data_IF_314550450608
#
_entry.id   IF_314550450608
#
_cell.length_a   1.000
_cell.length_b   1.000
_cell.length_c   1.000
_cell.angle_alpha   90.00
_cell.angle_beta   90.00
_cell.angle_gamma   90.00
#
_symmetry.space_group_name_H-M   'P 1'
#
loop_
_entity.id
_entity.type
_entity.pdbx_description
1 polymer ?
#
# COMPACT_ATOMS: atom_id res chain seq x y z
N UNK A 1 2.71 2.26 11.16
CA UNK A 1 3.15 2.13 12.13
C UNK A 1 4.38 1.06 13.03
N UNK A 2 5.28 1.27 13.54
CA UNK A 2 6.28 0.16 13.97
C UNK A 2 5.81 -1.45 14.63
N UNK A 3 6.38 -2.24 14.08
CA UNK A 3 6.82 -3.51 14.66
C UNK A 3 8.18 -3.38 15.34
N UNK A 4 7.60 -2.14 16.55
CA UNK A 4 8.66 -1.98 17.33
C UNK A 4 9.40 -2.51 18.45
N UNK A 5 9.79 -3.46 18.68
CA UNK A 5 11.01 -3.68 19.38
C UNK A 5 11.33 -2.55 19.65
N UNK A 6 11.06 -2.13 21.24
CA UNK A 6 11.13 -0.32 22.21
C UNK A 6 13.02 -0.83 21.96
N UNK A 7 13.60 -0.47 21.50
CA UNK A 7 15.11 0.14 21.26
C UNK A 7 15.40 1.42 22.07
N UNK A 8 14.42 1.77 22.87
CA UNK A 8 14.40 2.67 24.21
C UNK A 8 14.82 2.25 25.07
N UNK A 9 16.37 2.21 25.72
CA UNK A 9 16.83 1.93 27.18
C UNK A 9 16.04 2.78 27.68
N UNK A 10 15.69 3.21 28.81
CA UNK A 10 15.09 3.97 29.77
C UNK A 10 15.71 5.00 29.88
N UNK A 11 16.03 5.48 29.30
CA UNK A 11 17.00 7.25 29.46
C UNK A 11 17.32 7.55 27.91
N UNK A 12 16.50 7.99 27.02
CA UNK A 12 16.26 8.12 25.98
C UNK A 12 17.54 9.20 25.46
N UNK A 13 18.69 8.00 25.29
CA UNK A 13 20.18 8.68 24.70
C UNK A 13 19.90 7.36 23.49
N UNK A 14 20.51 8.33 22.64
CA UNK A 14 20.22 7.71 20.71
C UNK A 14 21.83 6.75 21.09
N UNK A 15 21.42 5.51 21.31
CA UNK A 15 23.03 4.73 21.15
C UNK A 15 23.43 4.79 19.83
N UNK A 16 24.49 5.55 19.99
CA UNK A 16 25.50 5.84 18.69
C UNK A 16 26.10 4.64 18.24
N UNK A 17 25.42 4.10 17.29
CA UNK A 17 25.44 2.93 16.61
C UNK A 17 26.39 3.24 15.40
N UNK A 18 27.74 2.09 15.20
CA UNK A 18 28.25 2.50 14.05
C UNK A 18 27.66 1.84 12.71
N UNK A 19 27.14 2.80 12.07
CA UNK A 19 26.75 2.31 10.38
C UNK A 19 27.55 1.47 9.61
N UNK A 20 28.74 1.87 9.72
CA UNK A 20 29.51 1.29 8.79
C UNK A 20 29.55 0.11 8.58
N UNK A 21 29.93 -0.82 9.29
CA UNK A 21 29.89 -2.56 9.51
C UNK A 21 28.46 -3.15 9.13
N UNK A 22 27.43 -2.44 9.30
CA UNK A 22 25.75 -2.50 9.26
C UNK A 22 25.52 -2.09 7.86
N UNK A 23 26.17 -1.51 6.86
CA UNK A 23 25.65 -1.31 5.73
C UNK A 23 26.74 -2.14 4.96
N UNK A 24 27.68 -2.26 5.16
CA UNK A 24 28.76 -3.50 4.63
C UNK A 24 28.11 -4.68 4.53
N UNK A 25 27.42 -5.15 5.69
CA UNK A 25 26.73 -6.17 5.56
C UNK A 25 25.62 -6.04 4.89
N UNK A 26 24.73 -5.05 4.93
CA UNK A 26 23.76 -5.34 3.94
C UNK A 26 23.90 -4.84 2.59
N UNK A 27 25.35 -4.43 2.18
CA UNK A 27 25.90 -4.47 0.63
C UNK A 27 26.36 -6.11 0.22
N UNK A 28 26.57 -6.94 0.88
CA UNK A 28 26.58 -8.02 0.73
C UNK A 28 25.63 -9.15 0.49
N UNK A 29 24.71 -8.65 1.63
CA UNK A 29 23.29 -9.41 0.60
C UNK A 29 22.53 -8.93 -0.12
N UNK A 30 22.68 -7.34 -0.76
CA UNK A 30 21.86 -6.69 -2.00
C UNK A 30 22.45 -6.09 -3.07
N UNK A 31 24.34 -6.47 -2.89
CA UNK A 31 24.57 -5.77 -4.00
C UNK A 31 24.67 -3.86 -3.10
N UNK A 32 25.77 -3.32 -3.62
CA UNK A 32 26.43 -1.87 -2.71
C UNK A 32 25.11 -1.03 -3.53
N UNK A 33 24.77 -0.84 -4.90
CA UNK A 33 23.84 0.23 -5.70
C UNK A 33 22.59 -0.05 -5.06
N UNK A 34 21.97 -1.19 -4.27
CA UNK A 34 20.96 -0.99 -3.72
C UNK A 34 20.56 -0.89 -1.85
N UNK A 35 21.91 0.04 -1.70
CA UNK A 35 22.29 -0.29 -0.20
C UNK A 35 22.39 1.61 -0.20
N UNK A 36 21.30 2.43 0.25
CA UNK A 36 21.28 4.04 -0.13
C UNK A 36 21.85 4.33 1.61
N UNK A 37 22.79 5.21 1.61
CA UNK A 37 23.26 6.09 2.93
C UNK A 37 23.74 7.21 2.53
N UNK A 38 24.00 7.94 1.55
CA UNK A 38 24.79 8.64 1.34
C UNK A 38 23.24 10.05 1.23
N UNK A 39 23.53 11.35 2.17
CA UNK A 39 22.79 12.20 2.84
C UNK A 39 21.46 12.61 1.33
N UNK A 40 22.21 12.55 0.34
CA UNK A 40 21.74 13.34 -1.05
C UNK A 40 20.41 11.71 -1.44
N UNK A 41 20.85 10.45 -1.35
CA UNK A 41 19.84 9.80 -1.35
C UNK A 41 18.74 9.54 -0.53
N UNK A 42 19.31 9.88 0.53
CA UNK A 42 18.03 9.51 1.95
C UNK A 42 17.08 10.76 1.77
N UNK A 43 17.12 11.82 1.12
CA UNK A 43 16.58 13.18 1.24
C UNK A 43 15.19 12.06 0.25
N UNK A 44 15.11 11.71 -0.41
CA UNK A 44 13.50 11.36 -1.33
C UNK A 44 12.71 10.05 0.01
N UNK A 45 13.51 9.54 1.01
CA UNK A 45 13.27 8.75 1.92
C UNK A 45 12.48 9.80 2.88
N UNK A 46 12.45 10.75 3.50
CA UNK A 46 12.36 11.44 4.23
C UNK A 46 10.55 11.33 4.87
N UNK A 47 9.87 11.33 3.78
CA UNK A 47 8.48 11.63 4.58
C UNK A 47 7.80 10.72 3.27
N UNK A 48 6.40 10.27 3.50
CA UNK A 48 5.59 9.33 2.53
C UNK A 48 4.49 11.07 2.30
N UNK A 49 3.76 10.46 2.25
CA UNK A 49 2.39 11.87 1.06
C UNK A 49 2.01 12.51 2.36
N UNK A 50 2.59 12.20 3.42
CA UNK A 50 2.35 13.12 5.12
C UNK A 50 3.81 14.04 5.19
N UNK A 51 3.42 15.21 4.15
CA UNK A 51 5.41 15.83 3.84
C UNK A 51 5.46 16.89 5.26
N UNK A 52 4.64 16.98 6.11
CA UNK A 52 4.33 17.52 6.67
C UNK A 52 5.55 16.92 8.38
N UNK A 53 5.68 16.01 8.34
CA UNK A 53 6.56 14.67 9.19
C UNK A 53 7.49 14.82 8.42
N UNK A 54 8.53 14.99 8.75
CA UNK A 54 10.14 14.30 8.13
C UNK A 54 11.01 13.33 8.94
N UNK A 55 11.50 12.16 8.71
CA UNK A 55 12.61 11.49 9.58
C UNK A 55 13.26 10.75 8.75
N UNK A 56 14.59 11.24 8.81
CA UNK A 56 15.74 10.16 7.77
C UNK A 56 16.22 9.19 8.39
N UNK A 57 15.94 7.82 7.60
CA UNK A 57 16.32 6.85 7.94
C UNK A 57 17.69 6.52 8.56
N UNK A 58 18.70 5.67 9.11
CA UNK A 58 19.92 5.44 8.38
C UNK A 58 20.55 4.63 7.47
N UNK A 59 19.75 4.14 6.86
CA UNK A 59 20.36 2.88 5.83
C UNK A 59 18.87 3.07 4.76
N UNK A 60 19.09 2.78 3.59
CA UNK A 60 17.92 2.25 2.76
C UNK A 60 18.26 1.05 1.93
N UNK A 61 17.04 -0.17 1.78
CA UNK A 61 17.60 -1.41 1.02
C UNK A 61 16.86 -1.24 0.00
N UNK A 62 17.00 -2.02 -1.23
CA UNK A 62 16.09 -2.29 -2.33
C UNK A 62 15.92 -3.59 -2.73
N UNK A 63 15.33 -4.53 -1.82
CA UNK A 63 15.39 -5.60 -2.37
C UNK A 63 14.31 -5.99 -3.52
N UNK A 64 14.82 -7.29 -4.06
CA UNK A 64 13.90 -7.56 -5.31
C UNK A 64 12.87 -8.90 -5.11
N UNK A 65 13.46 -9.66 -4.45
CA UNK A 65 13.19 -10.98 -4.02
C UNK A 65 12.93 -10.92 -2.88
N UNK A 66 11.83 -12.27 -2.57
CA UNK A 66 11.27 -12.56 -1.08
C UNK A 66 12.68 -13.26 -0.36
N UNK A 67 13.19 -14.01 -0.71
CA UNK A 67 14.78 -14.06 0.00
C UNK A 67 15.23 -12.83 0.40
N UNK A 68 15.66 -11.84 -0.72
CA UNK A 68 16.51 -10.71 -0.13
C UNK A 68 15.98 -9.50 1.18
N UNK A 69 14.15 -9.55 0.97
CA UNK A 69 13.84 -9.25 2.40
C UNK A 69 13.81 -10.39 3.56
N UNK A 70 13.40 -11.51 3.13
CA UNK A 70 13.86 -11.72 4.48
C UNK A 70 15.15 -12.25 5.14
N UNK A 71 16.29 -12.29 4.25
CA UNK A 71 17.33 -11.94 4.38
C UNK A 71 17.76 -10.28 5.27
N UNK A 72 17.37 -9.54 4.63
CA UNK A 72 17.70 -8.11 5.80
C UNK A 72 16.70 -8.30 7.14
N UNK A 73 15.56 -8.28 6.95
CA UNK A 73 14.47 -8.87 8.51
C UNK A 73 15.66 -9.88 8.94
N UNK A 74 16.03 -10.59 8.83
CA UNK A 74 16.93 -11.64 9.54
C UNK A 74 17.84 -10.95 10.21
N UNK A 75 18.89 -10.54 9.49
CA UNK A 75 19.74 -9.21 9.80
C UNK A 75 19.59 -8.25 10.90
N UNK A 76 18.46 -7.46 10.51
CA UNK A 76 17.99 -6.79 11.71
C UNK A 76 17.73 -7.22 12.83
N UNK A 77 16.98 -8.78 12.42
CA UNK A 77 16.16 -8.92 13.75
C UNK A 77 17.47 -9.50 15.04
N UNK A 78 18.51 -10.37 14.27
CA UNK A 78 19.34 -10.47 14.99
C UNK A 78 20.43 -9.72 15.61
N UNK A 79 20.20 -8.53 14.85
CA UNK A 79 21.48 -7.25 15.37
C UNK A 79 20.55 -6.59 16.07
N UNK A 80 19.26 -6.33 16.80
CA UNK A 80 18.38 -5.66 17.29
C UNK A 80 18.54 -4.44 16.48
N UNK A 81 18.34 -4.16 15.15
CA UNK A 81 18.21 -2.82 14.33
C UNK A 81 16.33 -2.89 14.19
N UNK A 82 15.95 -1.78 14.38
CA UNK A 82 14.59 -1.56 13.82
C UNK A 82 14.71 -1.65 12.74
N UNK A 83 13.44 -1.64 11.97
CA UNK A 83 13.07 -1.93 10.73
C UNK A 83 11.97 -1.27 10.23
N UNK A 84 11.61 -0.16 8.81
CA UNK A 84 10.19 0.37 8.87
C UNK A 84 10.37 -0.49 7.02
N UNK A 85 8.70 -0.54 6.90
CA UNK A 85 9.04 -1.31 5.68
C UNK A 85 7.86 0.21 5.05
N UNK A 86 8.47 0.05 3.19
CA UNK A 86 7.79 1.21 2.43
C UNK A 86 7.70 0.75 1.10
N UNK A 87 6.54 0.73 0.55
CA UNK A 87 6.36 1.07 -0.91
C UNK A 87 6.74 2.04 -1.47
N UNK A 88 5.89 2.95 -2.95
CA UNK A 88 5.96 4.22 -3.19
C UNK A 88 5.85 5.23 -2.32
N UNK A 89 5.28 5.27 -1.05
CA UNK A 89 5.49 6.19 0.00
C UNK A 89 4.51 7.53 -0.36
N UNK A 90 3.15 6.69 -0.82
CA UNK A 90 2.44 7.67 -0.98
C UNK A 90 0.92 8.16 0.16
N UNK A 91 1.48 7.32 0.94
CA UNK A 91 0.58 6.74 2.34
C UNK A 91 0.01 8.76 2.72
N UNK A 92 -1.18 8.76 3.45
CA UNK A 92 -1.12 9.84 4.25
C UNK A 92 -1.42 9.69 5.73
N UNK A 93 -1.05 9.06 6.29
CA UNK A 93 -1.08 8.36 7.88
C UNK A 93 0.27 8.29 8.54
N UNK A 94 1.40 8.42 7.47
CA UNK A 94 2.68 8.11 7.99
C UNK A 94 3.37 6.96 8.79
N UNK A 95 2.31 5.96 8.05
CA UNK A 95 2.18 4.52 8.14
C UNK A 95 4.07 3.88 7.37
N UNK A 96 4.41 4.96 6.48
CA UNK A 96 5.43 4.42 6.07
C UNK A 96 7.22 5.82 6.30
N UNK A 97 6.10 6.28 7.35
CA UNK A 97 7.36 7.23 7.91
C UNK A 97 8.59 6.68 8.79
N UNK A 98 9.94 7.09 8.30
CA UNK A 98 11.12 6.22 9.28
C UNK A 98 11.39 6.98 10.00
N UNK A 99 11.88 5.64 11.14
CA UNK A 99 12.37 6.12 12.47
C UNK A 99 13.27 6.82 12.24
N UNK A 100 14.45 7.11 13.47
CA UNK A 100 15.82 7.70 13.66
C UNK A 100 16.51 5.86 13.51
N UNK A 101 17.50 6.30 13.14
CA UNK A 101 18.80 4.30 13.56
C UNK A 101 17.49 3.41 13.11
N UNK A 102 16.85 3.44 12.34
CA UNK A 102 16.48 2.12 11.68
C UNK A 102 16.97 1.62 10.18
N UNK A 103 16.67 0.80 9.69
CA UNK A 103 16.78 0.30 8.11
C UNK A 103 15.68 0.51 7.58
N UNK A 104 15.20 0.90 6.50
CA UNK A 104 14.27 1.36 5.41
C UNK A 104 14.23 0.52 4.79
N UNK A 105 13.06 -0.64 4.52
CA UNK A 105 13.13 -1.76 3.48
C UNK A 105 12.09 -1.05 2.42
N UNK A 106 12.47 -0.82 1.07
CA UNK A 106 11.67 -0.52 0.48
C UNK A 106 11.09 -1.35 -0.86
N UNK A 107 10.09 -1.95 -1.10
CA UNK A 107 10.21 -3.15 -1.86
C UNK A 107 9.29 -2.45 -3.42
N UNK A 108 9.66 -1.06 -3.58
CA UNK A 108 9.65 -0.53 -5.18
C UNK A 108 10.33 -1.54 -6.55
N UNK A 109 11.47 -1.85 -5.99
CA UNK A 109 12.01 -2.92 -6.74
C UNK A 109 11.62 -4.35 -7.39
N UNK A 110 10.46 -4.75 -6.50
CA UNK A 110 9.41 -6.27 -6.44
C UNK A 110 8.44 -5.55 -7.39
N UNK A 111 8.87 -5.14 -8.49
CA UNK A 111 7.77 -4.87 -9.54
C UNK A 111 7.25 -5.81 -10.68
N UNK A 112 7.62 -7.27 -10.37
CA UNK A 112 6.85 -8.28 -11.33
C UNK A 112 5.23 -8.79 -11.18
N UNK A 113 4.90 -9.02 -12.31
CA UNK A 113 3.63 -9.77 -12.42
C UNK A 113 3.78 -11.02 -12.72
N UNK A 114 3.63 -12.03 -11.51
CA UNK A 114 3.92 -13.43 -11.62
C UNK A 114 2.94 -14.29 -12.42
N UNK A 115 2.05 -14.16 -12.19
CA UNK A 115 0.66 -14.79 -12.97
C UNK A 115 -0.37 -14.55 -13.18
N UNK A 116 -0.95 -14.35 -14.47
CA UNK A 116 -2.52 -13.95 -14.63
C UNK A 116 -3.63 -15.89 -15.17
N UNK A 117 -4.31 -15.51 -14.45
CA UNK A 117 -5.05 -16.76 -14.59
C UNK A 117 -6.77 -16.48 -14.97
N UNK A 118 -6.84 -16.24 -16.26
CA UNK A 118 -8.49 -15.15 -16.72
C UNK A 118 -9.25 -16.12 -16.48
N UNK A 119 -9.44 -17.63 -16.14
CA UNK A 119 -10.56 -18.62 -15.92
C UNK A 119 -10.57 -18.30 -14.76
N UNK A 120 -9.57 -18.26 -13.89
CA UNK A 120 -10.26 -18.20 -12.31
C UNK A 120 -10.10 -16.80 -11.73
N UNK A 121 -9.77 -15.64 -12.80
CA UNK A 121 -9.75 -14.32 -12.04
C UNK A 121 -8.94 -13.95 -11.31
N UNK A 122 -8.00 -14.32 -11.57
CA UNK A 122 -6.67 -14.13 -10.60
C UNK A 122 -5.44 -13.47 -11.03
N UNK A 123 -4.93 -12.42 -10.39
CA UNK A 123 -3.05 -12.19 -10.53
C UNK A 123 -2.13 -12.47 -9.43
N UNK A 124 -1.17 -12.60 -9.50
CA UNK A 124 -0.06 -12.61 -8.71
C UNK A 124 1.27 -11.55 -8.98
N UNK A 125 1.33 -10.83 -8.13
CA UNK A 125 2.17 -10.03 -8.10
C UNK A 125 3.28 -10.01 -7.08
N UNK A 126 4.26 -8.91 -7.59
CA UNK A 126 5.22 -8.36 -6.08
C UNK A 126 4.83 -7.11 -5.98
N UNK A 127 4.90 -6.90 -4.45
CA UNK A 127 4.64 -5.65 -3.60
C UNK A 127 4.66 -4.55 -4.12
N UNK A 128 5.91 -4.18 -5.36
CA UNK A 128 6.38 -2.65 -5.82
C UNK A 128 5.49 -2.71 -7.12
N UNK A 129 4.46 -3.71 -7.93
CA UNK A 129 3.80 -3.18 -8.93
C UNK A 129 2.71 -2.38 -9.00
N UNK A 130 2.48 -0.89 -9.62
CA UNK A 130 2.09 0.13 -9.41
C UNK A 130 0.14 -0.32 -9.27
N UNK A 131 -0.44 0.01 -8.56
CA UNK A 131 -2.01 -0.20 -8.54
C UNK A 131 -2.22 -0.25 -9.84
N UNK A 132 -2.86 0.75 -10.63
CA UNK A 132 -2.98 0.76 -11.79
C UNK A 132 -2.20 -0.34 -12.91
N UNK A 133 -1.02 -0.43 -13.05
CA UNK A 133 -0.58 -1.58 -13.78
C UNK A 133 -0.98 -3.01 -14.16
N UNK A 134 -1.51 -3.09 -12.57
CA UNK A 134 -2.89 -4.55 -12.34
C UNK A 134 -3.88 -4.84 -13.92
N UNK A 135 -4.71 -3.33 -14.04
CA UNK A 135 -5.75 -3.46 -14.58
C UNK A 135 -4.81 -2.62 -16.21
N UNK A 136 -4.05 -2.08 -16.18
CA UNK A 136 -3.10 -2.34 -17.63
C UNK A 136 -3.00 -3.34 -18.24
N UNK A 137 -2.19 -4.42 -17.04
CA UNK A 137 -2.10 -5.89 -18.08
C UNK A 137 -3.37 -6.58 -18.48
N UNK A 138 -4.36 -6.52 -17.53
CA UNK A 138 -5.61 -7.54 -17.93
C UNK A 138 -6.91 -7.18 -18.70
N UNK A 139 -6.56 -5.75 -18.94
CA UNK A 139 -7.55 -5.13 -19.65
C UNK A 139 -8.05 -5.55 -21.35
N UNK A 140 -6.85 -6.06 -21.71
CA UNK A 140 -6.94 -6.50 -23.21
C UNK A 140 -8.01 -7.86 -23.08
N UNK A 141 -8.02 -8.39 -22.16
CA UNK A 141 -8.76 -9.77 -21.88
C UNK A 141 -10.65 -9.40 -21.26
N UNK A 142 -10.84 -7.96 -20.95
CA UNK A 142 -11.92 -7.41 -20.56
C UNK A 142 -11.81 -7.16 -19.01
N UNK A 143 -10.69 -7.32 -18.12
CA UNK A 143 -10.67 -7.39 -16.87
C UNK A 143 -9.90 -6.37 -16.19
N UNK A 144 -10.30 -5.85 -14.83
CA UNK A 144 -9.71 -4.81 -13.72
C UNK A 144 -9.48 -5.15 -12.73
N UNK A 145 -8.17 -4.29 -12.18
CA UNK A 145 -8.26 -4.55 -10.39
C UNK A 145 -9.35 -3.44 -9.92
N UNK A 146 -10.06 -4.08 -9.03
CA UNK A 146 -11.03 -3.31 -8.22
C UNK A 146 -10.41 -1.88 -7.80
N UNK A 147 -9.92 -2.00 -6.64
CA UNK A 147 -9.55 -1.12 -5.52
C UNK A 147 -8.83 -0.06 -6.24
N UNK A 148 -9.50 1.23 -6.55
CA UNK A 148 -8.68 2.59 -6.91
C UNK A 148 -8.30 3.51 -6.49
N UNK A 149 -7.57 3.39 -4.85
CA UNK A 149 -7.19 4.82 -4.04
C UNK A 149 -6.79 5.77 -5.18
N UNK A 150 -7.11 7.18 -4.89
CA UNK A 150 -6.97 8.56 -5.48
C UNK A 150 -5.42 8.44 -6.12
N UNK A 151 -4.53 7.62 -5.47
CA UNK A 151 -2.92 7.35 -5.65
C UNK A 151 -2.90 6.42 -6.63
N UNK A 152 -3.62 5.44 -6.78
CA UNK A 152 -3.63 4.42 -8.19
C UNK A 152 -2.69 4.29 -9.26
N UNK A 153 -2.42 5.71 -9.46
CA UNK A 153 -1.09 5.94 -10.67
C UNK A 153 0.38 5.83 -10.01
N UNK A 154 0.41 5.94 -8.77
CA UNK A 154 1.76 5.81 -8.00
C UNK A 154 1.80 4.69 -6.68
N UNK A 155 0.82 4.50 -5.92
CA UNK A 155 0.73 3.62 -5.04
C UNK A 155 1.29 2.22 -5.59
N UNK A 156 1.64 1.44 -4.21
CA UNK A 156 2.00 -0.06 -5.40
C UNK A 156 1.30 -0.91 -4.19
N UNK A 157 0.88 -2.15 -4.86
CA UNK A 157 0.03 -3.21 -4.21
C UNK A 157 0.40 -3.44 -2.77
N UNK A 158 1.71 -3.88 -2.34
CA UNK A 158 2.48 -3.69 -0.97
C UNK A 158 1.81 -2.78 -0.30
N UNK A 159 1.69 -1.43 -0.44
CA UNK A 159 1.11 -0.44 0.22
C UNK A 159 -0.05 -0.42 0.24
N UNK A 160 -1.27 -0.49 -0.74
CA UNK A 160 -2.44 -0.74 -0.98
C UNK A 160 -2.86 -2.02 0.06
N UNK A 161 -2.33 -3.24 0.33
CA UNK A 161 -2.46 -4.24 1.52
C UNK A 161 -2.35 -3.58 2.83
N UNK A 162 -0.81 -3.17 2.95
CA UNK A 162 -0.56 -2.63 4.48
C UNK A 162 -1.57 -1.61 4.99
N UNK A 163 -2.18 -0.60 4.25
CA UNK A 163 -3.13 0.53 4.70
C UNK A 163 -5.23 -0.14 4.52
N UNK A 164 -4.80 -1.58 3.54
CA UNK A 164 -5.90 -1.63 3.39
C UNK A 164 -6.78 -0.88 2.63
N UNK A 165 -6.36 -0.40 1.44
CA UNK A 165 -6.64 0.70 0.49
C UNK A 165 -8.27 0.49 0.06
N UNK A 166 -8.66 1.48 0.34
CA UNK A 166 -10.31 1.70 -0.92
C UNK A 166 -10.06 2.44 -2.17
N UNK A 167 -10.95 3.17 -2.13
CA UNK A 167 -11.35 4.22 -3.52
C UNK A 167 -12.65 4.80 -3.76
N UNK A 168 -12.99 5.30 -5.04
CA UNK A 168 -14.23 5.81 -4.94
C UNK A 168 -15.22 4.13 -5.58
N UNK A 169 -14.97 3.28 -5.76
CA UNK A 169 -15.51 2.29 -6.19
C UNK A 169 -15.71 1.22 -5.06
N UNK A 170 -15.58 1.48 -3.88
CA UNK A 170 -15.26 0.69 -2.13
C UNK A 170 -17.01 0.43 -1.69
N UNK A 171 -17.79 1.46 -1.91
CA UNK A 171 -19.12 0.87 -1.87
C UNK A 171 -19.63 -0.10 -2.50
N UNK A 172 -19.05 -0.24 -4.16
CA UNK A 172 -19.93 -1.73 -4.32
C UNK A 172 -19.09 -2.83 -4.90
N UNK A 173 -17.56 -2.70 -4.56
CA UNK A 173 -16.69 -3.46 -4.93
C UNK A 173 -15.87 -3.67 -3.55
N UNK A 174 -15.85 -3.07 -2.11
CA UNK A 174 -14.97 -3.44 -1.72
C UNK A 174 -13.81 -2.47 -1.47
N UNK A 175 -12.99 -2.59 -0.48
CA UNK A 175 -11.71 -2.69 -0.33
C UNK A 175 -10.56 -3.61 -0.91
N UNK A 176 -9.09 -2.94 -0.67
CA UNK A 176 -8.04 -4.70 -0.78
C UNK A 176 -8.52 -5.45 -0.01
N UNK A 177 -9.03 -5.73 1.07
CA UNK A 177 -9.04 -7.15 1.68
C UNK A 177 -10.27 -7.69 1.15
N UNK A 178 -11.05 -7.49 0.62
CA UNK A 178 -11.82 -8.12 -0.40
C UNK A 178 -11.36 -8.91 -1.56
N UNK A 179 -9.96 -8.66 -1.87
CA UNK A 179 -9.68 -8.80 -3.58
C UNK A 179 -7.95 -9.40 -3.27
N UNK A 180 -7.75 -9.74 -1.86
CA UNK A 180 -6.22 -10.13 -1.57
C UNK A 180 -7.22 -11.89 -1.30
N UNK A 181 -6.59 -12.82 -1.91
CA UNK A 181 -6.83 -14.24 -1.84
C UNK A 181 -5.68 -14.72 -1.26
N UNK A 182 -4.19 -14.27 -1.37
CA UNK A 182 -3.09 -14.67 -0.56
C UNK A 182 -2.22 -13.92 -0.47
N UNK A 183 -1.25 -14.08 0.81
CA UNK A 183 -0.22 -13.22 0.42
C UNK A 183 1.69 -14.39 0.73
N UNK A 184 2.45 -14.22 0.68
CA UNK A 184 4.21 -14.31 0.86
C UNK A 184 3.93 -13.18 1.74
N UNK A 185 4.61 -13.66 2.91
CA UNK A 185 4.97 -12.58 4.07
C UNK A 185 6.17 -13.11 4.75
N UNK A 186 7.41 -12.04 5.15
CA UNK A 186 8.07 -12.18 5.60
C UNK A 186 7.89 -11.70 7.05
N UNK A 187 7.90 -12.38 7.99
CA UNK A 187 7.92 -12.47 9.75
C UNK A 187 9.04 -11.76 10.18
N UNK A 188 9.06 -11.00 10.97
CA UNK A 188 9.89 -10.17 11.60
C UNK A 188 11.03 -11.00 11.97
N UNK A 189 10.83 -12.02 12.43
CA UNK A 189 12.23 -13.00 12.54
C UNK A 189 12.75 -13.21 11.19
N UNK A 190 12.39 -12.96 10.03
CA UNK A 190 12.75 -13.08 8.83
C UNK A 190 12.09 -14.48 7.75
N UNK A 191 11.20 -15.27 8.56
CA UNK A 191 10.76 -16.31 8.40
C UNK A 191 9.67 -16.10 7.36
N UNK A 192 9.65 -16.97 6.24
CA UNK A 192 8.87 -16.78 4.90
C UNK A 192 7.81 -17.97 5.18
N UNK A 193 6.79 -17.15 5.41
CA UNK A 193 4.98 -17.88 5.22
C UNK A 193 4.11 -17.67 4.35
N UNK A 194 3.27 -18.48 3.84
CA UNK A 194 2.18 -18.11 2.83
C UNK A 194 0.88 -17.86 3.55
N UNK A 195 0.01 -17.31 3.19
CA UNK A 195 -1.16 -17.27 4.01
C UNK A 195 -2.12 -17.14 2.60
N UNK A 196 -3.50 -17.55 3.31
CA UNK A 196 -4.93 -17.80 2.21
C UNK A 196 -4.17 -18.40 0.77
N UNK A 197 -4.93 -18.30 0.22
CA UNK A 197 -4.67 -19.22 -0.99
C UNK A 197 -5.41 -19.06 -2.57
N UNK A 198 -5.53 -19.91 -3.20
CA UNK A 198 -6.74 -19.51 -4.79
C UNK A 198 -7.81 -19.18 -4.18
N UNK A 199 -8.65 -19.46 -3.32
CA UNK A 199 -10.10 -19.63 -3.29
C UNK A 199 -10.53 -17.74 -1.86
N UNK A 200 -11.30 -17.34 -2.12
CA UNK A 200 -11.39 -15.95 -0.82
C UNK A 200 -11.84 -16.89 0.27
N UNK A 201 -12.14 -17.98 0.22
CA UNK A 201 -12.08 -18.87 2.18
C UNK A 201 -12.36 -19.68 2.48
N UNK A 202 -11.19 -20.25 3.05
CA UNK A 202 -10.76 -21.53 3.43
C UNK A 202 -10.90 -21.59 4.82
N UNK A 203 -11.12 -23.18 5.45
CA UNK A 203 -11.28 -23.36 6.91
C UNK A 203 -10.67 -22.89 7.65
N UNK A 204 -11.09 -23.02 8.80
CA UNK A 204 -9.95 -21.86 9.97
C UNK A 204 -10.09 -20.44 9.98
N UNK A 205 -8.79 -19.83 10.36
CA UNK A 205 -8.92 -18.34 11.37
C UNK A 205 -8.68 -17.49 9.31
N UNK A 206 -9.37 -16.53 9.16
CA UNK A 206 -8.96 -15.18 8.28
C UNK A 206 -7.39 -14.47 8.73
N UNK A 207 -6.10 -15.69 8.02
CA UNK A 207 -5.12 -14.90 8.82
C UNK A 207 -4.97 -13.58 7.48
N UNK A 208 -5.76 -13.59 6.45
CA UNK A 208 -5.37 -12.88 5.27
C UNK A 208 -5.81 -11.32 5.81
N UNK A 209 -7.41 -11.64 6.23
CA UNK A 209 -7.99 -10.35 6.91
C UNK A 209 -7.20 -9.96 7.94
N UNK A 210 -6.33 -10.47 9.06
CA UNK A 210 -5.22 -9.92 9.83
C UNK A 210 -4.09 -8.80 9.64
N UNK A 211 -3.34 -9.54 8.07
CA UNK A 211 -2.21 -9.20 7.54
C UNK A 211 -2.97 -7.34 6.31
N UNK A 212 -3.95 -7.76 6.03
CA UNK A 212 -4.43 -6.61 5.38
C UNK A 212 -4.98 -5.36 6.31
N UNK A 213 -4.02 -4.41 6.13
CA UNK A 213 -4.72 -3.44 6.98
C UNK A 213 -3.67 -3.27 7.98
N UNK A 214 -2.53 -4.00 8.27
CA UNK A 214 -1.89 -4.09 9.71
C UNK A 214 -0.67 -3.43 9.28
N UNK A 215 -0.68 -2.28 8.52
CA UNK A 215 0.74 -1.35 8.00
C UNK A 215 2.03 -1.89 8.03
N UNK A 216 2.03 -2.74 7.67
CA UNK A 216 3.35 -3.53 8.00
C UNK A 216 4.00 -4.09 9.13
N UNK A 217 3.32 -4.08 10.19
CA UNK A 217 3.51 -4.09 11.86
C UNK A 217 4.04 -5.93 11.76
N UNK A 218 2.96 -6.91 11.19
CA UNK A 218 3.00 -7.88 11.39
C UNK A 218 3.93 -8.73 10.36
N UNK A 219 4.21 -8.19 9.17
CA UNK A 219 5.78 -8.97 8.07
C UNK A 219 5.49 -7.93 7.23
N UNK A 220 6.63 -8.33 6.58
CA UNK A 220 6.56 -7.65 4.98
C UNK A 220 5.82 -8.59 3.62
N UNK A 221 5.34 -7.81 3.56
CA UNK A 221 4.07 -8.66 2.24
C UNK A 221 5.47 -8.32 1.09
N UNK A 222 5.59 -9.76 0.53
CA UNK A 222 6.62 -10.54 -0.99
C UNK A 222 5.84 -10.80 -1.98
N UNK A 223 4.87 -10.75 -1.88
CA UNK A 223 3.80 -11.20 -3.08
C UNK A 223 2.66 -11.76 -2.76
N UNK A 224 1.34 -10.97 -3.98
CA UNK A 224 0.24 -10.87 -3.44
C UNK A 224 -0.85 -11.95 -4.30
N UNK A 225 -1.32 -12.30 -3.81
CA UNK A 225 -2.68 -13.30 -5.39
C UNK A 225 -4.04 -12.35 -4.75
N UNK A 226 -4.04 -11.36 -5.69
CA UNK A 226 -5.26 -10.77 -6.30
C UNK A 226 -6.65 -10.95 -6.88
N UNK A 227 -7.79 -10.42 -6.99
CA UNK A 227 -8.60 -11.02 -7.53
C UNK A 227 -9.24 -10.06 -8.81
N UNK A 228 -9.10 -10.14 -10.05
CA UNK A 228 -9.70 -9.50 -10.94
C UNK A 228 -11.07 -9.47 -11.60
N UNK A 229 -11.68 -8.40 -11.73
CA UNK A 229 -13.22 -8.25 -12.01
C UNK A 229 -13.21 -8.38 -13.38
N UNK A 230 -14.55 -8.85 -13.95
CA UNK A 230 -14.66 -8.22 -15.57
C UNK A 230 -15.30 -6.71 -15.42
N UNK A 231 -14.42 -6.23 -16.80
CA UNK A 231 -14.61 -4.95 -16.88
C UNK A 231 -16.95 -4.49 -17.06
N UNK A 232 -17.06 -3.60 -17.10
CA UNK A 232 -18.51 -3.28 -17.10
C UNK A 232 -18.60 -3.04 -18.64
N UNK A 233 -19.83 -3.43 -18.97
CA UNK A 233 -20.44 -2.73 -20.18
C UNK A 233 -20.66 -1.96 -20.51
N UNK A 234 -21.27 -0.80 -20.10
CA UNK A 234 -21.29 0.40 -19.57
C UNK A 234 -21.45 1.22 -18.66
N UNK A 235 -20.16 2.38 -18.84
CA UNK A 235 -20.52 3.17 -17.36
C UNK A 235 -21.21 4.23 -17.48
N UNK A 236 -22.01 4.81 -16.35
CA UNK A 236 -22.26 5.96 -16.61
C UNK A 236 -22.40 6.80 -15.68
N UNK A 237 -22.29 7.94 -15.60
CA UNK A 237 -21.83 9.10 -14.25
C UNK A 237 -23.21 10.13 -14.54
N UNK A 238 -23.82 10.08 -13.15
CA UNK A 238 -24.74 11.21 -12.85
C UNK A 238 -24.11 12.48 -12.18
N UNK A 239 -24.44 13.69 -12.73
CA UNK A 239 -23.70 15.11 -11.62
C UNK A 239 -25.21 15.83 -11.15
N UNK A 240 -25.52 15.70 -9.82
CA UNK A 240 -27.00 16.38 -9.10
C UNK A 240 -26.89 17.26 -8.19
N UNK A 241 -27.09 18.51 -8.57
CA UNK A 241 -26.63 19.48 -7.60
C UNK A 241 -27.83 19.53 -6.48
N UNK A 242 -27.71 20.45 -5.09
CA UNK A 242 -28.18 20.21 -4.28
C UNK A 242 -28.62 21.73 -3.17
N UNK A 243 -29.30 22.37 -3.03
CA UNK A 243 -29.32 23.54 -2.28
C UNK A 243 -29.06 23.52 -0.73
N UNK A 244 -28.84 21.97 -0.34
CA UNK A 244 -28.63 22.31 1.21
C UNK A 244 -27.40 20.49 1.22
N UNK A 245 -26.71 20.87 2.47
CA UNK A 245 -26.55 19.22 2.58
C UNK A 245 -27.31 18.22 3.05
N UNK A 246 -28.14 18.49 3.65
CA UNK A 246 -29.31 17.46 4.22
C UNK A 246 -30.28 16.79 3.27
N UNK A 247 -30.40 17.69 1.93
CA UNK A 247 -31.15 17.06 0.62
C UNK A 247 -29.67 16.40 -0.07
N UNK A 248 -28.89 16.47 -0.34
CA UNK A 248 -28.39 15.63 -0.44
C UNK A 248 -28.16 14.21 -0.38
N UNK A 249 -27.87 14.40 1.20
CA UNK A 249 -27.50 12.97 1.82
C UNK A 249 -28.99 12.04 2.06
N UNK A 250 -30.08 13.11 1.88
CA UNK A 250 -31.54 12.45 1.80
C UNK A 250 -31.46 11.52 0.43
N UNK A 251 -30.76 12.47 -0.31
CA UNK A 251 -31.06 11.54 -1.88
C UNK A 251 -30.00 10.54 -1.99
N UNK A 252 -28.84 10.23 -1.33
CA UNK A 252 -28.22 9.25 -1.13
C UNK A 252 -28.84 7.94 -0.10
N UNK A 253 -29.92 8.71 0.51
CA UNK A 253 -30.50 7.33 1.46
C UNK A 253 -31.36 7.27 0.98
N UNK A 254 -32.57 7.39 -0.16
CA UNK A 254 -33.26 7.30 -1.16
C UNK A 254 -33.02 5.87 -1.79
N UNK A 255 -31.54 6.51 -2.36
CA UNK A 255 -30.93 5.77 -3.45
C UNK A 255 -30.88 4.22 -3.06
N UNK A 256 -29.93 3.86 -1.96
CA UNK A 256 -29.39 3.01 -1.06
C UNK A 256 -30.62 1.92 -0.61
N UNK A 257 -31.71 2.94 0.13
CA UNK A 257 -33.13 2.48 0.17
C UNK A 257 -34.01 1.41 -0.62
N UNK A 258 -33.81 2.05 -2.33
CA UNK A 258 -34.47 1.41 -3.33
C UNK A 258 -34.03 0.06 -3.43
N UNK A 259 -32.39 0.10 -2.52
CA UNK A 259 -32.05 -1.33 -3.32
C UNK A 259 -30.73 -1.26 -4.49
N UNK A 260 -30.61 0.24 -4.84
CA UNK A 260 -29.60 0.64 -5.95
C UNK A 260 -28.38 0.52 -5.06
N UNK A 261 -27.41 0.04 -5.41
CA UNK A 261 -25.52 0.18 -4.82
C UNK A 261 -24.97 0.87 -6.42
N UNK A 262 -24.71 2.10 -6.07
CA UNK A 262 -24.08 2.78 -7.56
C UNK A 262 -22.57 2.30 -7.49
N UNK A 263 -21.49 2.27 -8.41
CA UNK A 263 -20.57 2.07 -8.21
C UNK A 263 -19.40 2.87 -7.96
N UNK A 264 -19.97 4.15 -7.59
CA UNK A 264 -19.67 5.14 -6.87
C UNK A 264 -20.19 6.37 -6.29
N UNK A 265 -20.10 6.81 -5.39
CA UNK A 265 -21.29 8.30 -4.66
C UNK A 265 -20.93 9.06 -3.93
N UNK A 266 -20.33 10.24 -4.45
CA UNK A 266 -19.65 11.44 -4.25
C UNK A 266 -20.29 12.49 -3.84
N UNK A 267 -19.94 13.37 -2.34
CA UNK A 267 -20.29 14.57 -2.03
C UNK A 267 -19.42 15.34 -2.11
N UNK A 268 -19.17 16.62 -2.79
CA UNK A 268 -18.81 17.65 -2.48
C UNK A 268 -19.69 19.12 -2.50
N UNK A 269 -18.82 19.64 -1.47
CA UNK A 269 -19.40 21.23 -0.72
C UNK A 269 -19.23 22.36 -1.37
N UNK A 270 -20.06 23.24 -1.67
CA UNK A 270 -19.87 24.54 -2.67
C UNK A 270 -18.27 24.88 -1.83
N UNK A 271 -18.03 24.85 -0.91
CA UNK A 271 -16.62 25.45 -0.64
C UNK A 271 -15.47 24.72 -1.13
N UNK A 272 -15.46 23.49 -1.11
CA UNK A 272 -14.23 22.10 -1.94
C UNK A 272 -14.41 22.57 -3.42
N UNK A 273 -15.92 22.90 -3.80
CA UNK A 273 -15.53 22.94 -5.20
C UNK A 273 -15.38 24.11 -5.54
N UNK A 274 -15.10 25.32 -4.94
CA UNK A 274 -14.83 26.61 -5.25
C UNK A 274 -13.00 26.36 -5.05
N UNK A 275 -12.51 26.03 -4.40
CA UNK A 275 -11.19 25.62 -4.02
C UNK A 275 -10.76 24.89 -5.17
N UNK A 276 -11.25 23.92 -5.77
CA UNK A 276 -10.75 23.27 -6.74
C UNK A 276 -10.82 23.80 -8.16
N UNK A 277 -11.86 24.99 -8.55
CA UNK A 277 -12.44 25.92 -9.56
C UNK A 277 -11.02 26.83 -9.67
N UNK A 278 -10.68 27.58 -8.39
CA UNK A 278 -9.33 27.98 -8.18
C UNK A 278 -8.48 27.74 -8.72
N UNK A 279 -8.17 26.87 -8.87
CA UNK A 279 -6.65 25.77 -8.83
C UNK A 279 -6.95 25.31 -10.42
N UNK A 280 -7.78 24.54 -10.86
CA UNK A 280 -8.16 23.83 -11.79
C UNK A 280 -8.91 24.41 -13.05
N UNK A 281 -9.96 25.62 -12.88
CA UNK A 281 -10.53 26.53 -13.52
C UNK A 281 -11.07 25.61 -14.70
N UNK A 282 -11.99 24.28 -14.56
CA UNK A 282 -12.51 23.97 -15.09
C UNK A 282 -13.70 23.94 -16.05
N UNK A 283 -14.20 24.88 -15.11
CA UNK A 283 -16.09 25.85 -15.06
C UNK A 283 -16.79 24.61 -15.59
N UNK A 284 -16.45 23.49 -14.79
CA UNK A 284 -17.47 22.29 -14.81
C UNK A 284 -18.75 21.93 -14.22
N UNK A 285 -18.13 22.65 -12.48
CA UNK A 285 -19.79 22.58 -11.83
C UNK A 285 -20.48 24.17 -12.12
N UNK A 286 -22.04 23.36 -11.37
CA UNK A 286 -22.63 24.39 -11.90
C UNK A 286 -23.14 26.03 -10.91
#
# INVERSE_FOLDING_TARGET
>A
MVAAVDARSADGTATGRDWRPIVQALEKLLDANRVMRRKEELLVYECDGLSSYRQRPAVVTLPKTTEEVAAVVRFCHEQEIPFVTRGAGTGLSGGALPIEECVLIVTTCMQQILDIDYDNQRVVVQPGVINNWITQAVSGAGFYYAPDPSSQLACSIGGNVAENSGGVHCLKYGVTTNHVLGLKLVLPNGDVVDIGGAVAEMPGFDLTGVVVGSEGTLGIVTEVTLRILKSAESVQVLLADFTSVEAAGGAVSDIIQAGIIPAGMEMMDNFSLNAVEDTVATNCYP
#
